data_IF_877531475538
#
_entry.id   IF_877531475538
#
_cell.length_a   1.000
_cell.length_b   1.000
_cell.length_c   1.000
_cell.angle_alpha   90.00
_cell.angle_beta   90.00
_cell.angle_gamma   90.00
#
_symmetry.space_group_name_H-M   'P 1'
#
loop_
_entity.id
_entity.type
_entity.pdbx_description
1 polymer ?
#
# COMPACT_ATOMS: atom_id res chain seq x y z
N UNK A 1 -4.66 -11.38 10.57
CA UNK A 1 -5.75 -12.38 9.63
C UNK A 1 -5.00 -13.46 9.82
N UNK A 2 -5.95 -15.14 10.17
CA UNK A 2 -4.77 -16.39 9.70
C UNK A 2 -5.18 -16.71 8.31
N UNK A 3 -4.15 -17.95 8.33
CA UNK A 3 -4.32 -18.45 6.47
C UNK A 3 -5.71 -18.67 6.03
N UNK A 4 -5.97 -19.46 6.94
CA UNK A 4 -7.01 -19.94 6.61
C UNK A 4 -8.44 -18.89 6.41
N UNK A 5 -8.40 -18.08 7.18
CA UNK A 5 -9.43 -16.74 6.94
C UNK A 5 -9.02 -16.01 5.66
N UNK A 6 -7.44 -15.64 5.61
CA UNK A 6 -7.07 -15.38 4.21
C UNK A 6 -7.85 -16.75 3.13
N UNK A 7 -7.72 -17.72 2.63
CA UNK A 7 -8.38 -18.61 2.18
C UNK A 7 -9.80 -18.55 2.08
N UNK A 8 -10.54 -18.35 2.94
CA UNK A 8 -12.17 -17.79 3.19
C UNK A 8 -12.62 -17.01 1.92
N UNK A 9 -11.46 -15.83 2.66
CA UNK A 9 -11.81 -14.38 1.84
C UNK A 9 -11.58 -14.44 0.51
N UNK A 10 -10.69 -14.96 0.04
CA UNK A 10 -10.19 -15.04 -1.42
C UNK A 10 -10.94 -15.90 -2.19
N UNK A 11 -11.24 -17.24 -1.75
CA UNK A 11 -12.74 -18.17 -2.51
C UNK A 11 -13.88 -17.38 -2.56
N UNK A 12 -14.37 -16.28 -1.62
CA UNK A 12 -15.27 -15.55 -1.83
C UNK A 12 -15.10 -14.89 -2.91
N UNK A 13 -14.20 -13.53 -3.04
CA UNK A 13 -13.59 -12.83 -4.11
C UNK A 13 -14.29 -13.53 -5.43
N UNK A 14 -13.29 -14.77 -5.91
CA UNK A 14 -13.14 -15.77 -6.87
C UNK A 14 -15.07 -15.91 -7.12
N UNK A 15 -15.88 -16.15 -5.97
CA UNK A 15 -16.74 -17.13 -6.08
C UNK A 15 -18.09 -15.81 -6.99
N UNK A 16 -17.32 -14.43 -6.73
CA UNK A 16 -18.03 -13.49 -7.14
C UNK A 16 -17.81 -12.42 -8.07
N UNK A 17 -16.73 -13.11 -8.94
CA UNK A 17 -15.69 -12.36 -9.58
C UNK A 17 -15.60 -11.41 -9.94
N UNK A 18 -14.96 -10.81 -8.63
CA UNK A 18 -14.63 -9.70 -8.00
C UNK A 18 -12.72 -9.62 -8.13
N UNK A 19 -12.12 -8.77 -8.67
CA UNK A 19 -10.68 -8.68 -8.78
C UNK A 19 -10.28 -7.72 -7.46
N UNK A 20 -8.96 -8.93 -6.85
CA UNK A 20 -8.49 -8.14 -5.43
C UNK A 20 -7.35 -7.27 -5.57
N UNK A 21 -8.02 -6.08 -4.70
CA UNK A 21 -6.80 -5.34 -4.16
C UNK A 21 -6.30 -5.51 -2.71
N UNK A 22 -4.67 -4.85 -2.77
CA UNK A 22 -4.27 -5.28 -1.46
C UNK A 22 -3.69 -4.38 -1.06
N UNK A 23 -3.91 -3.46 0.36
CA UNK A 23 -3.15 -2.39 0.90
C UNK A 23 -2.83 -3.35 2.32
N UNK A 24 -0.95 -2.62 1.71
CA UNK A 24 -0.36 -2.99 3.24
C UNK A 24 0.48 -2.06 4.16
N UNK A 25 -0.09 -1.97 5.34
CA UNK A 25 0.58 -1.69 6.74
C UNK A 25 1.81 -0.41 6.42
N UNK A 26 1.99 1.17 6.34
CA UNK A 26 3.47 1.50 5.77
C UNK A 26 3.69 1.86 7.71
N UNK A 27 2.81 1.70 8.50
CA UNK A 27 3.06 2.30 10.23
C UNK A 27 4.62 1.56 10.64
N UNK A 28 4.39 0.61 9.92
CA UNK A 28 5.91 -0.19 10.69
C UNK A 28 7.07 0.21 10.13
N UNK A 29 7.91 1.06 10.69
CA UNK A 29 9.25 1.36 10.33
C UNK A 29 10.35 0.78 10.60
N UNK A 30 11.48 0.67 10.06
CA UNK A 30 13.38 0.68 10.25
C UNK A 30 13.76 1.88 11.46
N UNK A 31 14.83 1.38 12.18
CA UNK A 31 15.44 2.45 12.66
C UNK A 31 15.68 3.62 11.98
N UNK A 32 15.93 3.51 10.72
CA UNK A 32 16.57 5.03 9.78
C UNK A 32 15.08 5.69 9.74
N UNK A 33 13.72 5.23 10.02
CA UNK A 33 12.18 5.75 9.55
C UNK A 33 12.22 5.35 7.92
N UNK A 34 12.75 4.21 7.47
CA UNK A 34 12.27 3.83 6.13
C UNK A 34 11.07 2.55 6.15
N UNK A 35 9.93 2.33 5.45
CA UNK A 35 9.00 1.69 5.47
C UNK A 35 9.52 -0.23 5.65
N UNK A 36 9.12 -0.92 6.92
CA UNK A 36 9.51 -2.13 6.72
C UNK A 36 8.78 -3.36 6.64
N UNK A 37 9.38 -3.81 5.14
CA UNK A 37 8.37 -4.66 4.04
C UNK A 37 8.42 -5.93 4.31
N UNK A 38 8.83 -5.94 5.96
CA UNK A 38 9.10 -7.89 5.79
C UNK A 38 7.31 -8.49 6.10
N UNK A 39 6.33 -7.63 6.62
CA UNK A 39 5.23 -8.19 6.57
C UNK A 39 4.52 -8.86 5.27
N UNK A 40 4.75 -7.47 3.88
CA UNK A 40 4.54 -7.77 2.64
C UNK A 40 4.78 -8.70 2.29
N UNK A 41 6.45 -8.63 2.00
CA UNK A 41 7.31 -9.55 1.60
C UNK A 41 6.99 -10.99 2.12
N UNK A 42 6.93 -11.30 3.13
CA UNK A 42 5.78 -12.95 3.55
C UNK A 42 4.83 -13.02 3.21
N UNK A 43 3.77 -12.18 2.46
CA UNK A 43 2.36 -12.31 2.50
C UNK A 43 2.62 -12.64 0.98
N UNK A 44 3.62 -12.20 -0.11
CA UNK A 44 3.57 -11.90 -1.42
C UNK A 44 4.87 -13.24 -1.33
N UNK A 45 5.43 -14.01 -0.39
CA UNK A 45 5.91 -14.82 -0.90
C UNK A 45 4.95 -16.31 -0.87
N UNK A 46 3.77 -15.96 0.20
CA UNK A 46 3.26 -17.15 0.09
C UNK A 46 1.81 -16.75 -1.10
N UNK A 47 1.52 -15.89 -1.22
CA UNK A 47 0.54 -15.46 -2.48
C UNK A 47 1.35 -15.87 -3.70
N UNK A 48 2.48 -15.90 -4.16
CA UNK A 48 3.10 -16.41 -5.40
C UNK A 48 3.19 -17.74 -5.28
N UNK A 49 3.45 -18.35 -4.30
CA UNK A 49 3.25 -19.71 -3.96
C UNK A 49 2.18 -20.35 -4.37
N UNK A 50 1.05 -19.61 -4.00
CA UNK A 50 -0.64 -20.58 -3.97
C UNK A 50 -0.97 -19.48 -5.79
N UNK A 51 -0.12 -19.24 -6.14
CA UNK A 51 -0.66 -18.45 -7.61
C UNK A 51 -1.82 -17.55 -7.77
N UNK A 52 -1.78 -16.78 -6.56
CA UNK A 52 -3.20 -15.76 -6.33
C UNK A 52 -2.65 -14.62 -7.02
N UNK A 53 -3.65 -14.22 -8.29
CA UNK A 53 -3.48 -12.72 -9.24
C UNK A 53 -3.79 -11.52 -8.29
N UNK A 54 -2.68 -10.89 -8.26
CA UNK A 54 -3.37 -9.35 -7.20
C UNK A 54 -3.38 -8.68 -8.66
N UNK A 55 -4.26 -7.97 -8.90
CA UNK A 55 -4.04 -6.48 -9.62
C UNK A 55 -3.73 -5.68 -9.17
N UNK A 56 -3.72 -5.56 -8.03
CA UNK A 56 -3.81 -4.17 -7.65
C UNK A 56 -3.43 -4.27 -6.23
N UNK A 57 -2.29 -2.93 -5.60
CA UNK A 57 -2.09 -2.61 -4.33
C UNK A 57 -1.85 -1.23 -3.86
N UNK A 58 -1.92 -1.36 -2.58
CA UNK A 58 -1.59 -0.30 -2.38
C UNK A 58 -0.95 0.19 -1.07
N UNK A 59 -0.31 0.89 -0.07
CA UNK A 59 0.05 1.08 0.93
C UNK A 59 0.14 2.43 2.00
N UNK A 60 -0.57 1.89 2.82
CA UNK A 60 -1.00 2.33 4.10
C UNK A 60 -2.60 2.77 3.72
N UNK A 61 -3.23 3.23 4.85
CA UNK A 61 -4.63 4.19 4.08
C UNK A 61 -4.61 5.26 5.14
N UNK A 62 -5.08 6.49 4.59
CA UNK A 62 -5.10 7.62 5.18
C UNK A 62 -3.67 8.01 6.28
N UNK A 63 -2.66 8.23 5.99
CA UNK A 63 -1.94 8.12 6.06
C UNK A 63 -1.33 9.57 7.37
N UNK A 64 -2.01 10.80 6.90
CA UNK A 64 -2.24 12.20 7.07
C UNK A 64 -2.99 12.33 8.19
N UNK A 65 -3.81 11.14 8.98
CA UNK A 65 -4.11 11.04 10.48
C UNK A 65 -3.42 9.75 11.65
N UNK A 66 -2.31 9.66 10.98
CA UNK A 66 -1.86 8.41 11.98
C UNK A 66 -1.02 9.40 13.18
N UNK A 67 -1.02 10.32 13.64
CA UNK A 67 -0.75 11.11 14.38
C UNK A 67 -2.12 11.20 15.46
N UNK A 68 -3.43 11.28 14.76
CA UNK A 68 -4.42 11.52 15.43
C UNK A 68 -5.40 10.21 15.87
N UNK A 69 -5.40 9.50 15.06
CA UNK A 69 -5.86 8.15 15.22
C UNK A 69 -5.06 6.92 16.14
N UNK A 70 -3.28 7.02 15.60
CA UNK A 70 -2.36 5.54 16.64
C UNK A 70 -1.53 6.72 17.50
N UNK A 71 -1.69 7.75 17.81
CA UNK A 71 -0.15 8.24 17.92
C UNK A 71 0.68 8.35 17.94
N UNK A 72 1.15 8.13 16.63
CA UNK A 72 2.35 7.43 15.69
C UNK A 72 2.57 8.88 14.87
N UNK A 73 3.64 9.31 14.68
CA UNK A 73 4.31 10.10 14.08
C UNK A 73 4.01 9.83 12.35
N UNK A 74 2.89 11.15 11.77
CA UNK A 74 2.39 10.95 10.53
C UNK A 74 3.74 11.06 9.43
N UNK A 75 3.74 10.10 8.39
CA UNK A 75 5.19 10.19 7.67
C UNK A 75 4.69 11.74 6.64
N UNK A 76 5.65 12.22 6.19
CA UNK A 76 5.67 13.40 5.29
C UNK A 76 5.13 12.60 3.90
N UNK A 77 4.38 13.89 3.31
CA UNK A 77 4.19 13.22 1.68
C UNK A 77 5.62 12.54 0.69
N UNK A 78 6.61 13.32 1.31
CA UNK A 78 8.04 13.45 0.82
C UNK A 78 8.63 11.46 1.04
N UNK A 79 8.58 11.58 1.99
CA UNK A 79 8.90 10.07 2.68
C UNK A 79 7.80 8.94 2.32
N UNK A 80 6.55 9.23 1.94
CA UNK A 80 5.58 8.19 1.60
C UNK A 80 6.05 8.26 -0.09
N UNK A 81 6.61 8.96 -0.70
CA UNK A 81 7.19 9.12 -2.05
C UNK A 81 8.36 7.71 -1.75
N UNK A 82 9.20 8.21 -0.95
CA UNK A 82 9.90 7.07 -0.91
C UNK A 82 10.07 5.71 -0.42
N UNK A 83 8.51 5.50 0.68
CA UNK A 83 8.29 4.39 0.58
C UNK A 83 7.47 3.53 -0.61
N UNK A 84 6.69 4.46 -1.11
CA UNK A 84 6.03 3.70 -2.52
C UNK A 84 7.68 3.11 -3.70
N UNK A 85 8.25 3.91 -3.96
CA UNK A 85 9.73 3.19 -4.16
C UNK A 85 10.22 1.98 -3.64
N UNK A 86 10.47 2.11 -2.14
CA UNK A 86 10.70 0.58 -1.78
C UNK A 86 9.76 -0.08 -1.98
N UNK A 87 8.57 0.23 -2.10
CA UNK A 87 7.02 -0.93 -2.23
C UNK A 87 7.41 -1.71 -3.95
N UNK A 88 7.21 -0.43 -5.05
CA UNK A 88 7.83 -1.04 -6.10
C UNK A 88 9.19 -1.92 -6.79
N UNK A 89 9.79 -1.38 -5.80
CA UNK A 89 11.07 -2.69 -5.99
C UNK A 89 11.05 -3.75 -5.40
N UNK A 90 10.04 -3.70 -4.47
CA UNK A 90 9.54 -4.83 -4.01
C UNK A 90 9.15 -5.74 -4.35
N UNK A 91 8.03 -5.11 -5.17
CA UNK A 91 6.65 -5.76 -6.14
C UNK A 91 7.61 -6.89 -7.32
N UNK A 92 8.44 -5.64 -8.16
CA UNK A 92 9.38 -6.49 -9.34
C UNK A 92 10.18 -7.59 -8.99
N UNK A 93 10.42 -8.07 -7.85
CA UNK A 93 10.87 -9.00 -7.30
C UNK A 93 9.83 -10.44 -7.46
N UNK A 94 8.83 -10.15 -7.80
CA UNK A 94 7.64 -10.69 -7.68
C UNK A 94 6.97 -11.16 -9.41
N UNK A 95 7.37 -12.10 -9.91
CA UNK A 95 7.02 -12.18 -11.78
C UNK A 95 5.78 -11.96 -12.02
N UNK A 96 4.86 -12.46 -10.66
CA UNK A 96 3.19 -12.50 -10.75
C UNK A 96 2.84 -10.74 -10.30
N UNK A 97 3.76 -9.76 -10.03
CA UNK A 97 3.43 -8.81 -9.46
C UNK A 97 3.80 -7.75 -9.32
N UNK A 98 4.88 -7.76 -10.07
CA UNK A 98 5.69 -6.82 -11.07
C UNK A 98 5.10 -5.64 -11.84
N UNK A 99 4.42 -5.97 -12.43
CA UNK A 99 3.15 -5.35 -13.37
C UNK A 99 1.65 -5.02 -12.91
N UNK A 100 1.94 -5.02 -11.90
CA UNK A 100 0.43 -4.73 -10.71
C UNK A 100 0.49 -3.12 -10.84
N UNK A 101 -1.15 -2.60 -10.53
CA UNK A 101 -1.17 -1.45 -10.74
C UNK A 101 -0.89 -1.33 -8.98
N UNK A 102 -0.09 -0.26 -8.72
CA UNK A 102 0.04 0.53 -7.43
C UNK A 102 -0.92 1.55 -7.44
N UNK A 103 -1.74 1.87 -6.57
CA UNK A 103 -2.66 3.07 -6.23
C UNK A 103 -2.39 3.65 -4.42
N UNK A 104 -2.32 4.90 -4.60
CA UNK A 104 -1.93 6.01 -3.65
C UNK A 104 -2.33 7.27 -3.72
N UNK A 105 -2.37 8.04 -2.58
CA UNK A 105 -1.39 7.49 -1.06
C UNK A 105 -2.95 7.48 -0.28
N UNK A 106 -4.04 7.24 -0.94
CA UNK A 106 -5.19 6.90 0.23
C UNK A 106 -5.16 8.31 1.40
N UNK A 107 -5.11 9.30 0.99
CA UNK A 107 -5.00 9.87 2.01
C UNK A 107 -6.84 10.44 1.98
N UNK A 108 -7.13 11.16 3.30
CA UNK A 108 -8.74 11.54 3.44
C UNK A 108 -8.78 12.31 2.50
N UNK A 109 -10.28 12.85 2.79
CA UNK A 109 -10.80 13.87 1.98
C UNK A 109 -9.67 15.24 1.42
N UNK A 110 -9.44 15.81 0.33
CA UNK A 110 -8.08 16.60 -0.06
C UNK A 110 -8.46 17.71 0.20
N UNK A 111 -10.30 18.24 1.17
CA UNK A 111 -9.66 19.30 1.77
C UNK A 111 -9.29 19.16 3.29
N UNK A 112 -9.16 18.58 3.89
CA UNK A 112 -8.03 17.93 5.07
C UNK A 112 -6.84 17.90 4.85
N UNK A 113 -6.49 16.94 4.09
CA UNK A 113 -5.43 16.30 3.80
C UNK A 113 -4.58 17.17 3.05
N UNK A 114 -4.93 18.39 2.30
CA UNK A 114 -4.30 19.13 0.72
C UNK A 114 -2.71 19.42 1.31
N UNK A 115 -2.31 19.61 2.46
CA UNK A 115 -0.74 19.93 2.70
C UNK A 115 -0.02 18.77 2.25
N UNK A 116 -0.49 17.25 2.90
CA UNK A 116 0.26 16.16 2.71
C UNK A 116 0.31 15.66 1.49
N UNK A 117 -1.19 15.76 0.87
CA UNK A 117 -1.44 15.35 -0.65
C UNK A 117 -0.50 16.32 -1.87
N UNK A 118 -0.17 17.61 -2.00
CA UNK A 118 0.52 18.04 -2.42
C UNK A 118 1.56 18.15 -2.25
N UNK A 119 2.29 17.97 -1.00
CA UNK A 119 3.57 17.43 -0.53
C UNK A 119 4.15 16.16 -1.25
N UNK A 120 2.94 15.01 -1.39
CA UNK A 120 3.32 13.67 -2.12
C UNK A 120 3.28 14.23 -3.08
N UNK A 121 2.52 14.76 -4.23
CA UNK A 121 2.37 14.94 -5.26
C UNK A 121 3.79 15.77 -6.37
N UNK A 122 4.31 16.97 -5.22
CA UNK A 122 5.17 17.87 -5.37
C UNK A 122 6.74 16.56 -5.54
N UNK A 123 6.76 16.10 -4.78
CA UNK A 123 7.63 15.01 -4.63
C UNK A 123 8.21 13.81 -5.71
N UNK A 124 6.96 14.08 -6.71
CA UNK A 124 7.34 13.20 -7.46
C UNK A 124 5.92 12.00 -6.98
N UNK A 125 5.20 11.83 -6.39
CA UNK A 125 4.04 10.68 -6.52
C UNK A 125 3.67 10.01 -7.20
N UNK A 126 3.18 10.84 -8.34
CA UNK A 126 3.26 10.41 -9.61
C UNK A 126 3.82 9.47 -9.95
N UNK A 127 5.18 9.60 -9.91
CA UNK A 127 6.23 8.60 -11.08
C UNK A 127 6.11 7.24 -9.84
N UNK A 128 5.37 7.00 -8.72
CA UNK A 128 5.75 5.79 -8.00
C UNK A 128 4.29 5.27 -7.68
N UNK A 129 3.29 5.91 -8.31
CA UNK A 129 1.66 5.11 -8.06
C UNK A 129 1.64 5.16 -9.34
N UNK A 130 0.71 4.10 -9.74
CA UNK A 130 -0.11 4.41 -11.15
C UNK A 130 -1.63 4.98 -11.40
N UNK A 131 -1.65 4.63 -10.30
CA UNK A 131 -3.34 6.02 -9.84
C UNK A 131 -3.35 6.91 -8.64
N UNK A 132 -3.43 7.88 -8.75
CA UNK A 132 -3.99 8.93 -7.35
C UNK A 132 -5.23 8.46 -6.57
N UNK A 133 -5.08 8.55 -5.35
CA UNK A 133 -6.34 8.20 -4.65
C UNK A 133 -6.69 8.88 -3.50
N UNK A 134 -7.84 9.03 -2.78
CA UNK A 134 -8.13 9.64 -1.71
C UNK A 134 -9.73 9.12 -1.28
N UNK A 135 -10.08 9.59 -0.43
CA UNK A 135 -11.30 9.25 0.19
C UNK A 135 -11.78 10.57 0.15
N UNK A 136 -13.53 10.32 0.30
CA UNK A 136 -14.75 10.91 0.12
C UNK A 136 -15.78 11.22 0.93
#
# INVERSE_FOLDING_TARGET
MTVKLWEQFYDFIQYVGWQLSIDFTNIHRTSTNEWNSANAKAFLDYAEKKKIPIPDFQLGNEPNLYESNFGMKTQTGTQTVKDFESYRNLLKQYPMYKDSTVVGPETTRPTSSHKYFNEFLANGGCNVVDEISFHQ
#
